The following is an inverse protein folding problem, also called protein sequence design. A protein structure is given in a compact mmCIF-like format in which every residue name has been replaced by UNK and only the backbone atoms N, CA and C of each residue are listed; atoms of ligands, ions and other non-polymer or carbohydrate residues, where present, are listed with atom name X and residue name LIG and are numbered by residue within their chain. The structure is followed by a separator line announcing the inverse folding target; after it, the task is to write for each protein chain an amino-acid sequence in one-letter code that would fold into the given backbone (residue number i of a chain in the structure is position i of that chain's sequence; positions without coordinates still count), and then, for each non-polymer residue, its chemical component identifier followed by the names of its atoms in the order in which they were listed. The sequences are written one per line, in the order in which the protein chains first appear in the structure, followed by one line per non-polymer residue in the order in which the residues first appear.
data_IF_213452896864
#
_entry.id   IF_213452896864
#
_cell.length_a   1.000
_cell.length_b   1.000
_cell.length_c   1.000
_cell.angle_alpha   90.00
_cell.angle_beta   90.00
_cell.angle_gamma   90.00
#
_symmetry.space_group_name_H-M   'P 1'
#
loop_
_entity.id
_entity.type
_entity.pdbx_description
1 polymer ?
#
# COMPACT_ATOMS: atom_id res chain seq x y z
N UNK A 1 -7.40 -3.29 -4.78
CA UNK A 1 -7.38 -1.31 -4.94
C UNK A 1 -7.66 -0.60 -3.63
N UNK A 2 -6.25 -0.02 -2.90
CA UNK A 2 -6.63 0.34 -1.69
C UNK A 2 -6.21 1.63 -1.37
N UNK A 3 -6.05 2.23 -2.68
CA UNK A 3 -5.28 4.09 -2.45
C UNK A 3 -6.88 4.57 -3.07
N UNK A 4 -6.88 6.15 -2.53
CA UNK A 4 -7.59 7.02 -3.53
C UNK A 4 -7.47 7.39 -4.53
N UNK A 5 -8.35 7.13 -5.82
CA UNK A 5 -7.72 8.29 -7.18
C UNK A 5 -7.68 9.69 -6.97
N UNK A 6 -6.65 10.38 -7.32
CA UNK A 6 -6.41 11.40 -7.16
C UNK A 6 -5.91 12.34 -8.59
N UNK A 7 -6.42 13.46 -9.24
CA UNK A 7 -5.76 13.95 -9.93
C UNK A 7 -4.18 13.92 -10.50
N UNK A 8 -3.50 13.48 -11.47
CA UNK A 8 -2.17 13.04 -11.41
C UNK A 8 -1.86 11.99 -11.04
N UNK A 9 -2.58 10.82 -10.70
CA UNK A 9 -2.02 9.73 -10.83
C UNK A 9 -1.86 9.05 -12.20
N UNK A 10 -0.60 8.36 -12.43
CA UNK A 10 -0.18 7.76 -13.25
C UNK A 10 -0.47 6.28 -12.93
N UNK A 11 -1.57 5.96 -13.79
CA UNK A 11 -2.28 4.85 -14.49
C UNK A 11 -2.11 3.49 -15.57
N UNK A 12 -1.48 2.25 -15.59
CA UNK A 12 -1.49 1.81 -17.27
C UNK A 12 -2.57 1.52 -17.19
N UNK A 13 -2.98 1.52 -18.68
CA UNK A 13 -4.24 1.51 -18.97
C UNK A 13 -4.60 0.63 -20.12
N UNK A 14 -5.69 -0.55 -20.08
CA UNK A 14 -5.93 -1.22 -21.78
C UNK A 14 -6.89 -0.67 -21.95
N UNK A 15 -7.36 -0.41 -23.47
CA UNK A 15 -8.40 -0.03 -24.08
C UNK A 15 -8.52 -0.60 -25.30
N UNK A 16 -9.67 -0.39 -26.11
CA UNK A 16 -9.70 -0.84 -27.18
C UNK A 16 -10.01 0.34 -28.36
N UNK A 17 -8.96 0.56 -29.36
CA UNK A 17 -8.65 1.79 -30.30
C UNK A 17 -9.94 2.28 -30.45
N UNK A 18 -10.75 1.82 -31.21
CA UNK A 18 -12.18 1.74 -31.69
C UNK A 18 -13.19 2.66 -30.67
N UNK A 19 -13.01 2.14 -29.56
CA UNK A 19 -13.69 2.46 -28.23
C UNK A 19 -13.07 2.77 -26.93
N UNK A 20 -12.21 3.71 -27.19
CA UNK A 20 -11.16 4.21 -26.00
C UNK A 20 -12.14 4.69 -24.30
N UNK A 21 -13.10 4.82 -24.28
CA UNK A 21 -13.89 4.95 -22.98
C UNK A 21 -14.25 3.90 -22.69
N UNK A 22 -13.95 2.25 -23.62
CA UNK A 22 -13.77 0.93 -22.89
C UNK A 22 -12.65 1.00 -22.44
N UNK A 23 -11.89 0.91 -21.41
CA UNK A 23 -10.82 0.77 -20.42
C UNK A 23 -11.22 -0.21 -19.57
N UNK A 24 -9.81 -1.08 -19.00
CA UNK A 24 -9.38 -1.09 -17.57
C UNK A 24 -8.30 -1.12 -16.90
N UNK A 25 -8.43 -0.66 -16.03
CA UNK A 25 -6.81 0.17 -15.27
C UNK A 25 -6.15 -1.32 -15.11
N UNK A 26 -4.73 -1.70 -15.08
CA UNK A 26 -3.96 -2.25 -14.42
C UNK A 26 -3.78 -2.22 -13.31
N UNK A 27 -4.01 -2.44 -12.72
CA UNK A 27 -3.97 -2.29 -11.18
C UNK A 27 -2.53 -2.70 -10.48
N UNK A 28 -2.13 -3.88 -10.98
CA UNK A 28 -1.07 -4.47 -10.66
C UNK A 28 0.36 -4.00 -11.51
N UNK A 29 0.24 -2.91 -12.15
CA UNK A 29 1.59 -2.69 -12.82
C UNK A 29 1.20 -1.39 -12.88
N UNK A 30 1.59 -0.15 -11.31
CA UNK A 30 1.99 0.76 -11.09
C UNK A 30 3.00 1.42 -11.94
N UNK A 31 2.50 2.85 -12.39
CA UNK A 31 4.21 3.13 -13.35
C UNK A 31 5.01 3.57 -12.01
N UNK A 32 6.48 3.56 -11.61
CA UNK A 32 7.55 3.54 -10.88
C UNK A 32 7.22 5.13 -9.97
N UNK A 33 6.69 6.41 -10.75
CA UNK A 33 6.43 7.54 -9.97
C UNK A 33 4.90 7.36 -9.43
N UNK A 34 3.64 6.15 -9.93
CA UNK A 34 2.67 5.58 -8.59
C UNK A 34 3.18 4.97 -7.65
N UNK A 35 4.07 3.93 -7.66
CA UNK A 35 4.77 3.52 -6.78
C UNK A 35 5.06 4.12 -5.72
N UNK A 36 6.06 4.97 -5.52
CA UNK A 36 6.80 6.08 -5.28
C UNK A 36 5.53 6.90 -4.02
N UNK A 37 4.95 7.38 -4.80
CA UNK A 37 3.84 8.28 -4.15
C UNK A 37 2.54 7.32 -3.46
N UNK A 38 2.47 5.63 -3.75
CA UNK A 38 1.69 5.54 -2.99
C UNK A 38 3.16 4.98 -1.98
N UNK A 39 3.96 4.43 -1.60
CA UNK A 39 4.61 4.69 -0.53
C UNK A 39 4.90 5.40 0.30
N UNK A 40 4.93 6.98 -0.42
CA UNK A 40 4.82 7.87 0.72
C UNK A 40 3.66 8.20 1.59
N UNK A 41 2.43 7.66 0.62
CA UNK A 41 1.36 8.07 1.47
C UNK A 41 0.84 6.98 2.58
N UNK A 42 1.69 6.16 2.29
CA UNK A 42 1.70 4.60 3.08
C UNK A 42 2.82 5.00 4.66
N UNK A 43 3.90 5.42 4.40
CA UNK A 43 4.87 6.10 5.46
C UNK A 43 4.59 7.05 5.89
N UNK A 44 3.66 8.00 5.04
CA UNK A 44 2.95 9.11 5.97
C UNK A 44 1.98 8.83 6.94
N UNK A 45 1.09 7.64 6.72
CA UNK A 45 0.23 7.23 7.23
C UNK A 45 0.26 5.80 8.56
N UNK A 46 1.31 5.69 8.51
CA UNK A 46 2.22 4.87 9.37
C UNK A 46 2.89 5.68 10.14
N UNK A 47 3.78 6.59 10.13
CA UNK A 47 3.97 7.43 11.10
C UNK A 47 3.41 8.24 11.45
N UNK A 48 2.29 8.60 10.90
CA UNK A 48 0.92 9.21 11.99
C UNK A 48 0.29 8.34 12.88
N UNK A 49 0.18 7.05 12.43
CA UNK A 49 -0.35 6.51 13.99
C UNK A 49 0.75 5.39 14.64
N UNK A 50 1.94 5.92 14.32
CA UNK A 50 2.86 4.94 15.35
C UNK A 50 4.33 5.81 15.08
N UNK A 51 3.64 6.86 16.04
CA UNK A 51 5.21 8.20 16.66
C UNK A 51 6.19 8.11 17.54
N UNK A 52 6.52 6.05 17.83
CA UNK A 52 7.12 5.77 18.77
C UNK A 52 7.98 5.19 17.70
N UNK A 53 7.83 5.13 16.68
CA UNK A 53 8.96 4.69 15.37
C UNK A 53 9.82 5.71 14.81
N UNK A 54 11.09 5.32 14.50
CA UNK A 54 11.89 6.69 13.73
C UNK A 54 11.46 6.34 12.57
N UNK A 55 11.83 7.71 11.46
CA UNK A 55 11.69 7.89 10.23
C UNK A 55 11.97 6.65 9.54
N UNK A 56 13.52 6.06 9.90
CA UNK A 56 13.97 5.10 9.41
C UNK A 56 13.34 3.44 9.27
N UNK A 57 12.77 3.19 10.59
CA UNK A 57 11.81 2.08 10.78
C UNK A 57 10.81 2.28 9.86
N UNK A 58 9.75 3.52 9.91
CA UNK A 58 8.58 3.64 8.95
C UNK A 58 9.49 3.24 7.79
N UNK A 59 9.93 3.53 6.98
CA UNK A 59 10.56 3.63 5.65
C UNK A 59 10.71 2.16 5.39
N UNK A 60 11.58 1.81 6.23
CA UNK A 60 11.46 -0.23 6.16
C UNK A 60 10.90 -0.83 6.48
N UNK A 61 9.95 -0.60 7.46
CA UNK A 61 8.16 -1.68 7.05
C UNK A 61 7.58 -1.15 6.16
N UNK A 62 7.40 -0.22 5.30
CA UNK A 62 6.81 0.61 4.01
C UNK A 62 7.50 -0.70 3.28
N UNK A 63 8.51 -0.26 3.10
CA UNK A 63 9.45 -1.44 1.79
C UNK A 63 9.51 -2.75 1.96
N UNK A 64 9.14 -3.55 3.50
CA UNK A 64 8.90 -4.75 3.96
C UNK A 64 7.93 -4.83 3.47
N UNK A 65 6.57 -3.96 3.53
CA UNK A 65 5.30 -4.82 3.03
C UNK A 65 4.61 -4.88 1.80
N UNK A 66 5.78 -3.72 0.73
CA UNK A 66 5.26 -3.86 -0.47
C UNK A 66 6.55 -5.11 -0.79
N UNK A 67 7.56 -5.74 -0.69
CA UNK A 67 8.22 -6.81 -1.17
C UNK A 67 7.63 -7.68 -0.43
N UNK A 68 6.76 -8.12 0.66
CA UNK A 68 6.04 -9.27 0.92
C UNK A 68 4.58 -8.85 0.09
N UNK A 69 3.81 -8.36 -0.40
CA UNK A 69 2.59 -8.06 -0.98
C UNK A 69 2.30 -7.14 -1.93
N UNK A 70 3.31 -6.67 -2.27
CA UNK A 70 2.94 -5.50 -3.50
C UNK A 70 2.47 -4.68 -2.78
N UNK A 71 1.59 -3.82 -3.66
CA UNK A 71 0.45 -2.82 -3.65
C UNK A 71 -0.26 -3.29 -2.70
N UNK A 72 -0.59 -4.27 -2.72
CA UNK A 72 -1.53 -5.03 -1.54
C UNK A 72 -0.99 -4.51 0.31
N UNK A 73 0.52 -4.85 0.30
CA UNK A 73 1.33 -4.33 1.63
C UNK A 73 1.12 -3.36 2.21
N UNK A 74 1.62 -2.33 0.50
CA UNK A 74 1.15 -0.52 1.05
C UNK A 74 -0.20 -0.09 1.19
N UNK A 75 -1.24 -0.90 0.64
CA UNK A 75 -2.68 -0.50 0.99
C UNK A 75 -3.33 -1.18 2.65
N UNK A 76 -2.46 -2.28 2.77
CA UNK A 76 -2.78 -2.83 4.10
C UNK A 76 -2.10 -1.45 5.38
N UNK A 77 -0.99 -1.08 4.74
CA UNK A 77 -0.30 -0.04 6.21
C UNK A 77 -1.21 1.17 6.05
N UNK A 78 -1.66 2.12 5.18
CA UNK A 78 -2.42 2.81 4.16
C UNK A 78 -3.77 2.80 4.84
N UNK A 79 -4.16 1.78 5.18
CA UNK A 79 -5.63 1.52 5.38
C UNK A 79 -5.50 1.16 7.33
N UNK A 80 -4.30 1.07 7.80
CA UNK A 80 -4.02 0.30 9.18
C UNK A 80 -5.81 0.97 10.30
N UNK A 81 -6.17 1.67 10.28
CA UNK A 81 -6.70 2.39 11.32
C UNK A 81 -7.88 1.93 10.46
N UNK A 82 -8.23 1.75 9.61
CA UNK A 82 -10.02 1.59 8.81
C UNK A 82 -10.52 0.37 9.52
N UNK A 83 -11.98 0.93 9.79
CA UNK A 83 -12.71 -0.38 10.62
C UNK A 83 -13.03 -1.54 9.67
N UNK A 84 -13.00 -2.45 10.40
CA UNK A 84 -12.82 -3.85 9.79
C UNK A 84 -14.43 -4.01 8.38
N UNK A 85 -15.26 -3.35 8.20
CA UNK A 85 -16.99 -3.50 7.61
C UNK A 85 -16.59 -2.24 6.79
N UNK A 86 -15.99 -1.33 6.64
CA UNK A 86 -15.36 -0.06 6.13
C UNK A 86 -14.83 -0.62 4.14
N UNK A 87 -13.70 -1.18 4.53
CA UNK A 87 -13.02 -1.59 3.48
C UNK A 87 -12.72 -3.10 3.78
N UNK A 88 -12.73 -4.08 2.80
CA UNK A 88 -13.22 -5.74 3.42
C UNK A 88 -11.90 -6.05 3.54
N UNK A 89 -10.53 -5.54 2.21
CA UNK A 89 -9.29 -6.31 2.04
C UNK A 89 -7.98 -5.11 2.60
N UNK A 90 -8.43 -4.69 2.76
CA UNK A 90 -7.67 -3.31 3.66
C UNK A 90 -8.30 -2.63 4.84
N UNK A 91 -8.02 -2.97 5.94
CA UNK A 91 -8.53 -2.42 7.06
C UNK A 91 -7.31 -2.64 8.34
N UNK A 92 -7.34 -2.89 9.48
CA UNK A 92 -7.21 -2.89 10.73
C UNK A 92 -6.65 -4.19 10.65
N UNK A 93 -7.93 -5.21 10.41
CA UNK A 93 -7.60 -7.10 10.91
C UNK A 93 -6.81 -7.22 9.57
N UNK A 94 -6.45 -6.67 8.26
CA UNK A 94 -5.58 -7.31 7.55
C UNK A 94 -4.36 -6.47 8.06
N UNK A 95 -4.30 -5.28 8.63
CA UNK A 95 -3.02 -4.59 9.30
C UNK A 95 -2.22 -5.79 10.62
N UNK A 96 -3.17 -6.10 11.14
CA UNK A 96 -2.70 -7.19 12.22
C UNK A 96 -2.57 -8.79 11.69
N UNK A 97 -2.91 -9.07 10.91
CA UNK A 97 -2.68 -10.24 9.91
C UNK A 97 -1.65 -9.87 9.53
N UNK A 98 -1.10 -9.09 8.88
CA UNK A 98 0.49 -8.56 8.19
C UNK A 98 1.26 -8.85 9.01
N UNK A 99 1.29 -7.83 10.46
CA UNK A 99 2.11 -7.32 11.36
C UNK A 99 2.31 -8.44 12.14
N UNK A 100 1.60 -9.36 12.52
CA UNK A 100 1.50 -10.92 12.77
C UNK A 100 2.14 -12.19 12.10
N UNK A 101 2.31 -12.02 11.07
CA UNK A 101 2.43 -13.02 10.03
C UNK A 101 4.08 -13.34 10.36
N UNK A 102 4.52 -14.48 10.19
CA UNK A 102 5.82 -15.30 10.50
C UNK A 102 7.02 -14.37 9.44
N UNK A 103 6.38 -14.00 8.56
CA UNK A 103 7.22 -13.68 6.98
C UNK A 103 7.42 -12.10 7.96
N UNK A 104 6.53 -11.56 8.35
CA UNK A 104 6.78 -9.83 8.57
C UNK A 104 7.77 -10.07 9.92
N UNK A 105 7.37 -10.75 11.00
CA UNK A 105 8.20 -10.83 12.39
C UNK A 105 9.66 -11.19 12.38
N UNK A 106 9.94 -11.82 10.97
CA UNK A 106 11.23 -12.51 10.75
C UNK A 106 11.86 -10.97 10.04
N UNK A 107 10.96 -10.45 9.34
CA UNK A 107 12.01 -9.65 8.24
C UNK A 107 12.23 -8.21 8.77
N UNK A 108 11.09 -7.95 9.67
CA UNK A 108 10.84 -6.64 10.60
C UNK A 108 12.26 -6.26 11.59
N UNK A 109 12.73 -7.27 12.26
CA UNK A 109 14.06 -6.91 12.99
C UNK A 109 15.21 -6.44 12.28
N UNK A 110 15.28 -7.05 10.87
CA UNK A 110 16.11 -5.87 9.84
C UNK A 110 15.87 -4.21 10.14
N UNK A 111 14.95 -3.88 10.42
CA UNK A 111 14.21 -2.72 10.99
C UNK A 111 14.61 -1.92 11.26
N UNK A 112 15.16 -2.59 12.61
CA UNK A 112 15.44 -1.64 14.17
C UNK A 112 16.81 -1.55 14.02
#
# INVERSE_FOLDING_TARGET
YGFPLRPGDALSVRYVPQAPHHFQIRWEQPTEQQLERYAALAAEKHESLHPELADRQVRCQVQLAYELDGLAGLAVLYQQAIPPDSFPNYNRDAYFRLVRSTEWQRAVRDCL
#
